data_IF_025355279926
#
_entry.id   IF_025355279926
#
_cell.length_a   1.000
_cell.length_b   1.000
_cell.length_c   1.000
_cell.angle_alpha   90.00
_cell.angle_beta   90.00
_cell.angle_gamma   90.00
#
_symmetry.space_group_name_H-M   'P 1'
#
loop_
_entity.id
_entity.type
_entity.pdbx_description
1 polymer ?
#
# COMPACT_ATOMS: atom_id res chain seq x y z
N UNK A 1 51.78 1.42 -4.69
CA UNK A 1 50.70 1.92 -4.83
C UNK A 1 49.54 1.93 -5.43
N UNK A 2 50.01 2.22 -6.46
CA UNK A 2 48.22 2.03 -7.54
C UNK A 2 47.33 0.77 -7.43
N UNK A 3 47.89 -0.58 -6.85
CA UNK A 3 47.05 -1.82 -6.55
C UNK A 3 46.33 -1.53 -5.65
N UNK A 4 46.80 -0.49 -4.55
CA UNK A 4 45.91 -1.02 -3.27
C UNK A 4 45.02 0.44 -3.26
N UNK A 5 44.72 1.47 -4.08
CA UNK A 5 43.69 2.38 -4.25
C UNK A 5 43.06 1.60 -5.60
N UNK A 6 43.17 1.32 -6.65
CA UNK A 6 42.89 0.00 -7.12
C UNK A 6 41.66 -1.00 -6.46
N UNK A 7 42.04 -1.72 -5.55
CA UNK A 7 41.41 -2.37 -4.35
C UNK A 7 40.29 -1.67 -3.60
N UNK A 8 40.85 -0.90 -3.10
CA UNK A 8 39.87 0.08 -2.08
C UNK A 8 38.94 0.53 -2.89
N UNK A 9 39.16 1.47 -4.43
CA UNK A 9 38.01 1.42 -4.97
C UNK A 9 36.87 0.46 -5.13
N UNK A 10 37.51 -0.61 -5.78
CA UNK A 10 36.50 -1.61 -5.98
C UNK A 10 35.21 -2.23 -4.77
N UNK A 11 35.86 -2.23 -3.78
CA UNK A 11 35.32 -2.18 -2.53
C UNK A 11 34.54 -1.50 -2.08
N UNK A 12 34.70 0.17 -2.36
CA UNK A 12 33.65 0.84 -1.89
C UNK A 12 32.42 1.10 -3.19
N UNK A 13 33.08 0.58 -4.71
CA UNK A 13 32.20 1.06 -5.30
C UNK A 13 31.04 -0.95 -5.08
N UNK A 14 31.90 -1.58 -4.92
CA UNK A 14 30.37 -3.05 -4.33
C UNK A 14 29.82 -2.79 -3.07
N UNK A 15 30.46 -1.78 -2.21
CA UNK A 15 29.81 -1.54 -1.27
C UNK A 15 28.08 -0.37 -1.25
N UNK A 16 28.71 0.49 -2.75
CA UNK A 16 27.70 1.00 -2.94
C UNK A 16 26.61 0.20 -3.16
N UNK A 17 27.04 -1.17 -4.72
CA UNK A 17 26.19 -1.38 -5.48
C UNK A 17 24.84 -2.03 -4.21
N UNK A 18 25.93 -2.79 -3.29
CA UNK A 18 24.88 -3.04 -2.51
C UNK A 18 24.01 -2.54 -1.25
N UNK A 19 24.44 -1.33 -1.15
CA UNK A 19 23.50 -0.63 -0.72
C UNK A 19 22.40 -0.52 -1.52
N UNK A 20 22.67 0.20 -2.57
CA UNK A 20 21.97 0.67 -3.74
C UNK A 20 20.42 -0.65 -3.82
N UNK A 21 21.04 -1.86 -4.19
CA UNK A 21 20.32 -3.16 -4.24
C UNK A 21 19.72 -3.19 -2.93
N UNK A 22 19.83 -2.87 -1.58
CA UNK A 22 18.95 -3.11 -0.81
C UNK A 22 18.20 -2.58 -0.62
N UNK A 23 17.69 -0.87 -0.85
CA UNK A 23 17.10 0.28 -1.03
C UNK A 23 16.17 -0.06 -2.02
N UNK A 24 16.40 -0.49 -2.91
CA UNK A 24 15.64 -1.14 -4.06
C UNK A 24 14.95 -2.61 -3.70
N UNK A 25 15.40 -3.50 -3.40
CA UNK A 25 14.44 -4.61 -2.61
C UNK A 25 13.34 -4.09 -2.03
N UNK A 26 14.18 -3.22 -0.81
CA UNK A 26 12.97 -2.29 0.96
C UNK A 26 11.77 -1.85 0.16
N UNK A 27 11.77 -1.31 -1.07
CA UNK A 27 10.71 -0.23 -1.52
C UNK A 27 10.08 -1.49 -2.30
N UNK A 28 10.06 -2.79 -2.73
CA UNK A 28 9.19 -3.30 -3.39
C UNK A 28 8.13 -4.47 -2.31
N UNK A 29 8.59 -3.78 -1.17
CA UNK A 29 7.69 -4.24 0.20
C UNK A 29 6.38 -3.60 0.35
N UNK A 30 4.85 -3.63 0.45
CA UNK A 30 3.97 -3.53 0.61
C UNK A 30 2.34 -3.43 -0.09
N UNK A 31 1.84 -2.59 -0.10
CA UNK A 31 0.82 -3.49 -0.35
C UNK A 31 -0.29 -2.23 -0.90
N UNK A 32 -0.58 -2.80 -2.60
CA UNK A 32 -1.50 -1.54 -3.16
C UNK A 32 -2.85 -2.03 -3.29
N UNK A 33 -3.26 -0.80 -2.66
CA UNK A 33 -4.69 -1.02 -2.37
C UNK A 33 -5.51 0.09 -3.44
N UNK A 34 -6.11 -0.36 -4.29
CA UNK A 34 -7.33 0.14 -4.96
C UNK A 34 -8.48 0.39 -4.38
N UNK A 35 -9.08 1.89 -4.01
CA UNK A 35 -10.83 1.97 -3.32
C UNK A 35 -11.27 2.12 -4.48
N UNK A 36 -12.45 1.96 -5.03
CA UNK A 36 -12.94 1.83 -6.05
C UNK A 36 -14.67 2.72 -5.64
N UNK A 37 -14.95 3.64 -6.09
CA UNK A 37 -16.53 4.33 -5.11
C UNK A 37 -17.79 3.58 -6.63
N UNK A 38 -18.08 2.61 -6.07
CA UNK A 38 -18.95 2.30 -6.74
C UNK A 38 -20.73 2.45 -5.73
N UNK A 39 -20.52 2.82 -5.12
CA UNK A 39 -21.63 3.39 -4.42
C UNK A 39 -23.13 3.88 -4.82
N UNK A 40 -22.76 4.80 -5.73
CA UNK A 40 -23.98 5.86 -6.57
C UNK A 40 -23.62 6.95 -5.46
N UNK A 41 -23.04 7.25 -4.42
CA UNK A 41 -22.97 8.93 -4.23
C UNK A 41 -21.78 8.82 -3.55
N UNK A 42 -21.25 10.57 -3.55
CA UNK A 42 -19.80 11.19 -2.69
C UNK A 42 -20.01 10.41 -2.14
N UNK A 43 -18.55 9.53 -1.53
CA UNK A 43 -17.93 8.97 -0.20
C UNK A 43 -17.15 10.50 -0.31
N UNK A 44 -17.20 10.84 1.37
CA UNK A 44 -16.88 11.95 1.82
C UNK A 44 -15.47 11.80 2.80
N UNK A 45 -14.17 12.09 3.05
CA UNK A 45 -13.77 11.94 4.18
C UNK A 45 -12.88 10.66 4.32
N UNK A 46 -12.18 10.14 2.67
CA UNK A 46 -12.14 8.78 2.82
C UNK A 46 -10.38 8.48 3.12
N UNK A 47 -10.40 7.63 3.85
CA UNK A 47 -9.39 7.31 4.59
C UNK A 47 -9.20 6.13 4.89
N UNK A 48 -7.67 5.62 4.32
CA UNK A 48 -7.19 4.07 4.91
C UNK A 48 -6.25 4.59 6.07
N UNK A 49 -6.71 3.66 6.86
CA UNK A 49 -5.32 3.68 8.54
C UNK A 49 -5.36 2.12 8.88
N UNK A 50 -3.98 2.48 9.23
CA UNK A 50 -3.53 1.19 10.31
C UNK A 50 -3.69 1.38 11.41
N UNK A 51 -4.81 0.64 11.97
CA UNK A 51 -4.72 0.83 13.12
C UNK A 51 -4.15 0.58 14.17
N UNK A 52 -3.19 -0.30 14.52
CA UNK A 52 -2.11 0.09 15.49
C UNK A 52 -0.99 1.16 15.47
N UNK A 53 -1.69 2.46 15.80
CA UNK A 53 -0.76 3.59 15.31
C UNK A 53 0.04 3.54 14.04
N UNK A 54 -0.55 2.97 13.14
CA UNK A 54 0.10 3.26 11.71
C UNK A 54 -0.22 4.67 11.26
N UNK A 55 0.10 4.93 9.71
CA UNK A 55 0.18 6.01 9.22
C UNK A 55 -1.22 6.24 8.63
N UNK A 56 -1.87 7.31 8.52
CA UNK A 56 -3.04 7.72 7.99
C UNK A 56 -2.98 8.24 6.62
N UNK A 57 -3.80 7.34 5.57
CA UNK A 57 -3.43 7.86 4.37
C UNK A 57 -5.08 8.43 3.71
N UNK A 58 -4.81 9.86 3.48
CA UNK A 58 -6.14 10.71 3.43
C UNK A 58 -6.34 10.15 1.69
N UNK A 59 -7.36 10.34 1.45
CA UNK A 59 -7.75 9.86 -0.33
C UNK A 59 -8.62 11.21 -0.21
N UNK A 60 -8.87 12.07 0.34
CA UNK A 60 -10.42 12.84 0.30
C UNK A 60 -11.70 12.23 -0.11
N UNK A 61 -12.27 12.83 -0.82
CA UNK A 61 -13.41 12.87 -0.77
C UNK A 61 -13.43 12.13 -2.34
N UNK A 62 -14.40 11.08 -2.73
CA UNK A 62 -14.31 10.00 -3.86
C UNK A 62 -15.64 10.48 -4.19
N UNK A 63 -15.72 10.66 -5.67
CA UNK A 63 -17.08 11.00 -6.46
C UNK A 63 -17.17 9.78 -7.08
N UNK A 64 -18.58 9.73 -7.54
CA UNK A 64 -18.94 7.93 -8.48
C UNK A 64 -18.06 7.79 -9.28
N UNK A 65 -17.86 6.34 -9.28
CA UNK A 65 -17.32 5.74 -10.06
C UNK A 65 -15.14 6.11 -10.09
N UNK A 66 -14.73 6.96 -8.89
CA UNK A 66 -13.89 7.48 -8.85
C UNK A 66 -12.85 6.30 -8.26
N UNK A 67 -11.38 5.95 -9.17
CA UNK A 67 -10.54 4.80 -7.89
C UNK A 67 -9.52 5.69 -7.65
N UNK A 68 -8.78 5.24 -6.80
CA UNK A 68 -7.96 5.59 -6.05
C UNK A 68 -7.16 4.12 -5.99
N UNK A 69 -5.61 4.84 -6.07
CA UNK A 69 -4.49 3.56 -5.52
C UNK A 69 -3.89 4.08 -4.53
N UNK A 70 -3.03 3.61 -3.56
CA UNK A 70 -2.52 3.67 -2.53
C UNK A 70 -1.75 2.65 -2.24
N UNK A 71 -0.45 2.98 -1.99
CA UNK A 71 0.91 2.51 -1.80
C UNK A 71 1.11 2.25 0.10
N UNK A 72 0.59 1.26 0.15
CA UNK A 72 0.54 1.66 2.03
C UNK A 72 2.04 0.12 2.30
N UNK A 73 2.92 0.66 3.23
CA UNK A 73 4.24 0.05 3.82
C UNK A 73 4.16 -0.60 4.88
N UNK A 74 3.62 -1.61 5.65
CA UNK A 74 3.01 -1.85 7.21
C UNK A 74 4.03 -1.68 7.77
N UNK A 75 4.38 -1.41 8.57
CA UNK A 75 5.72 -1.13 9.85
C UNK A 75 5.68 -2.63 11.25
N UNK A 76 4.23 -2.49 11.88
CA UNK A 76 4.00 -3.02 12.69
C UNK A 76 2.46 -4.25 12.26
N UNK A 77 2.71 -5.61 13.08
CA UNK A 77 1.77 -5.81 13.34
C UNK A 77 0.07 -4.85 13.54
N UNK A 78 -1.08 -4.87 12.02
CA UNK A 78 -2.13 -4.16 12.08
C UNK A 78 -2.67 -5.35 11.42
N UNK A 79 -3.92 -4.63 10.94
CA UNK A 79 -5.13 -4.35 9.68
C UNK A 79 -4.99 -3.29 9.23
N UNK A 80 -5.81 -2.86 8.15
CA UNK A 80 -5.76 -1.85 7.49
C UNK A 80 -7.37 -1.72 7.35
N UNK A 81 -8.10 -0.41 7.75
CA UNK A 81 -9.37 -0.12 7.24
C UNK A 81 -9.45 1.31 6.45
N UNK A 82 -10.79 1.02 5.88
CA UNK A 82 -11.31 2.07 4.99
C UNK A 82 -12.42 2.74 6.19
N UNK A 83 -12.15 3.82 6.06
CA UNK A 83 -13.21 4.89 6.87
C UNK A 83 -13.58 5.79 6.16
N UNK A 84 -15.07 6.23 5.99
CA UNK A 84 -15.39 7.16 5.25
C UNK A 84 -16.44 7.68 5.69
N UNK A 85 -17.71 9.04 5.09
CA UNK A 85 -18.79 9.66 5.20
C UNK A 85 -19.75 9.09 4.17
N UNK A 86 -20.68 8.56 4.38
CA UNK A 86 -21.50 8.31 3.42
C UNK A 86 -22.44 9.81 2.96
N UNK A 87 -23.42 9.96 1.92
CA UNK A 87 -23.67 10.94 1.73
C UNK A 87 -24.56 11.86 2.66
N UNK A 88 -25.02 11.75 3.08
CA UNK A 88 -26.07 11.18 5.03
C UNK A 88 -25.17 11.76 6.34
N UNK A 89 -24.08 12.02 5.78
CA UNK A 89 -22.92 11.91 7.05
C UNK A 89 -22.59 10.88 8.18
N UNK A 90 -23.53 9.90 7.60
CA UNK A 90 -22.94 8.42 8.53
C UNK A 90 -21.49 7.55 8.19
N UNK A 91 -20.67 7.23 9.29
CA UNK A 91 -19.19 7.23 8.96
C UNK A 91 -19.74 5.80 9.17
N UNK A 92 -18.56 4.85 7.98
CA UNK A 92 -18.44 3.80 7.65
C UNK A 92 -16.81 3.55 8.34
N UNK A 93 -16.57 2.30 8.76
CA UNK A 93 -15.38 1.53 8.53
C UNK A 93 -15.48 -0.12 8.58
N UNK A 94 -14.46 0.23 7.60
CA UNK A 94 -14.58 -1.53 6.84
C UNK A 94 -13.06 -1.96 6.52
N UNK A 95 -12.80 -3.52 6.97
CA UNK A 95 -11.15 -4.11 7.10
C UNK A 95 -11.25 -4.08 5.56
N UNK A 96 -10.53 -3.62 5.16
CA UNK A 96 -9.55 -3.56 3.92
C UNK A 96 -8.42 -5.15 3.66
N UNK A 97 -7.75 -4.88 4.61
CA UNK A 97 -6.76 -6.01 4.79
C UNK A 97 -6.40 -6.39 6.10
N UNK A 98 -7.21 -7.71 6.16
CA UNK A 98 -7.01 -8.29 7.67
C UNK A 98 -6.18 -8.41 8.80
N UNK A 99 -4.51 -8.63 7.79
CA UNK A 99 -4.00 -8.86 8.83
C UNK A 99 -2.49 -8.44 7.88
N UNK A 100 -1.39 -7.31 8.50
CA UNK A 100 -0.45 -7.10 7.95
C UNK A 100 0.90 -6.85 9.00
N UNK A 101 2.05 -7.17 8.54
CA UNK A 101 2.83 -6.84 9.47
C UNK A 101 4.41 -6.76 8.33
N UNK A 102 5.58 -5.64 9.12
CA UNK A 102 6.65 -5.36 8.03
C UNK A 102 6.80 -6.66 7.21
N UNK A 103 7.30 -5.91 5.92
CA UNK A 103 8.19 -6.77 5.29
C UNK A 103 6.58 -7.40 3.79
N UNK A 104 5.20 -7.82 4.36
CA UNK A 104 4.10 -7.94 3.77
C UNK A 104 4.30 -7.03 2.65
N UNK A 105 3.52 -8.12 1.41
CA UNK A 105 3.61 -7.37 0.10
C UNK A 105 2.12 -8.06 -0.34
N UNK A 106 1.20 -7.29 -1.54
CA UNK A 106 0.60 -7.76 -2.33
C UNK A 106 -0.46 -6.87 -2.54
N UNK A 107 -1.81 -6.69 -2.96
CA UNK A 107 -2.73 -6.09 -3.34
C UNK A 107 -4.11 -6.27 -2.61
N UNK A 108 -4.59 -5.05 -2.64
CA UNK A 108 -5.76 -5.42 -2.01
C UNK A 108 -7.55 -4.38 -3.17
N UNK A 109 -8.21 -4.71 -3.12
CA UNK A 109 -9.07 -4.10 -3.47
C UNK A 109 -10.45 -3.94 -2.76
N UNK A 110 -11.11 -2.83 -2.62
CA UNK A 110 -12.28 -2.16 -2.03
C UNK A 110 -12.69 -1.61 -2.86
N UNK A 111 -14.58 -2.44 -3.29
CA UNK A 111 -15.31 -1.77 -3.59
C UNK A 111 -16.83 -1.28 -3.15
N UNK A 112 -17.00 0.04 -2.65
CA UNK A 112 -17.62 0.70 -2.07
C UNK A 112 -19.29 0.51 -2.68
N UNK A 113 -20.25 -0.28 -2.36
CA UNK A 113 -21.39 -0.28 -2.91
C UNK A 113 -22.70 0.43 -2.76
N UNK A 114 -23.88 0.72 -3.36
CA UNK A 114 -24.89 1.15 -3.17
C UNK A 114 -25.49 0.62 -1.69
N UNK A 115 -25.57 1.44 -0.63
CA UNK A 115 -26.17 0.70 0.82
C UNK A 115 -25.19 0.29 2.26
N UNK A 116 -23.54 1.00 1.58
CA UNK A 116 -22.94 1.23 2.64
C UNK A 116 -21.50 -0.34 2.29
N UNK A 117 -22.55 -0.89 1.70
CA UNK A 117 -21.44 -2.29 1.53
C UNK A 117 -20.45 -2.39 0.83
N UNK A 118 -19.02 -2.62 1.35
CA UNK A 118 -17.65 -3.27 0.53
C UNK A 118 -17.51 -4.40 0.60
N UNK A 119 -16.73 -4.37 -0.67
CA UNK A 119 -16.57 -5.52 -1.20
C UNK A 119 -15.18 -5.44 -1.61
N UNK A 120 -14.66 -6.84 -0.55
CA UNK A 120 -13.08 -6.48 -0.45
C UNK A 120 -12.49 -7.93 -0.99
N UNK A 121 -11.25 -7.86 -1.67
CA UNK A 121 -10.94 -8.79 -2.48
C UNK A 121 -9.09 -9.02 -2.17
N UNK A 122 -9.02 -9.58 -1.39
CA UNK A 122 -6.89 -8.84 -0.84
C UNK A 122 -6.07 -10.36 -1.42
N UNK A 123 -5.36 -10.16 -1.90
CA UNK A 123 -4.42 -11.18 -2.35
C UNK A 123 -2.88 -10.66 -1.76
N UNK A 124 -2.53 -11.14 -0.65
CA UNK A 124 -1.72 -10.41 0.33
C UNK A 124 -0.38 -11.81 0.51
N UNK A 125 1.13 -11.77 -0.29
CA UNK A 125 2.34 -12.69 -0.09
C UNK A 125 3.07 -12.25 1.30
N UNK A 126 3.30 -13.17 2.15
CA UNK A 126 4.41 -12.91 3.49
C UNK A 126 5.93 -13.23 2.76
N UNK A 127 6.10 -14.32 1.56
CA UNK A 127 7.54 -14.57 1.43
C UNK A 127 8.06 -14.07 0.22
N UNK A 128 7.59 -13.89 -0.58
CA UNK A 128 7.87 -13.31 -2.08
C UNK A 128 7.01 -12.43 -2.49
N UNK A 129 7.17 -11.25 -2.69
CA UNK A 129 6.66 -10.56 -3.74
C UNK A 129 6.34 -10.65 -4.68
N UNK A 130 5.37 -11.27 -5.29
CA UNK A 130 5.47 -11.72 -6.91
C UNK A 130 4.66 -10.38 -7.30
N UNK A 131 5.44 -9.32 -7.40
CA UNK A 131 4.80 -8.12 -8.06
C UNK A 131 5.73 -7.71 -8.79
N UNK A 132 6.08 -7.98 -9.99
CA UNK A 132 6.39 -7.26 -11.13
C UNK A 132 6.18 -6.02 -12.07
N UNK A 133 7.57 -5.32 -11.49
CA UNK A 133 7.49 -4.08 -12.02
C UNK A 133 6.97 -3.76 -13.41
N UNK A 134 6.73 -4.65 -14.00
CA UNK A 134 5.94 -4.48 -15.02
C UNK A 134 4.31 -4.33 -15.31
N UNK A 135 3.84 -4.80 -14.01
CA UNK A 135 2.24 -4.61 -13.85
C UNK A 135 1.94 -3.29 -13.45
N UNK A 136 3.24 -1.92 -13.48
CA UNK A 136 2.77 -1.11 -13.08
C UNK A 136 2.51 -0.12 -14.42
N UNK A 137 2.30 -0.31 -15.57
CA UNK A 137 2.02 -0.20 -16.71
C UNK A 137 0.85 -0.19 -17.36
N UNK A 138 -0.13 -1.24 -16.99
CA UNK A 138 -1.54 -1.79 -17.54
C UNK A 138 -2.69 -0.81 -16.73
#
# INVERSE_FOLDING_TARGET
MKRITLRIALLIGALLLFYVAGIFVRQQYGIKILVNNQSGEVLRHVVLKEETHGPQHDLGDLGIGVRKHIFVQPRTESHINLEYLDSAGISHTEVVVGYVESGYCGRATAIVQPGGKVNVKENIDIVFCKGSWLDFVR
#
